data_IF_872669654669
#
_entry.id   IF_872669654669
#
_cell.length_a   1.000
_cell.length_b   1.000
_cell.length_c   1.000
_cell.angle_alpha   90.00
_cell.angle_beta   90.00
_cell.angle_gamma   90.00
#
_symmetry.space_group_name_H-M   'P 1'
#
loop_
_entity.id
_entity.type
_entity.pdbx_description
1 polymer ?
#
# COMPACT_ATOMS: atom_id res chain seq x y z
N UNK A 1 -70.51 -26.28 -45.90
CA UNK A 1 -71.86 -26.50 -45.39
C UNK A 1 -71.83 -25.98 -43.51
N UNK A 2 -72.52 -25.21 -43.60
CA UNK A 2 -74.01 -24.87 -43.21
C UNK A 2 -73.50 -25.57 -41.45
N UNK A 3 -73.75 -24.57 -40.40
CA UNK A 3 -74.68 -24.06 -39.95
C UNK A 3 -74.69 -24.48 -38.44
N UNK A 4 -74.79 -24.32 -36.97
CA UNK A 4 -76.09 -22.99 -36.89
C UNK A 4 -75.35 -22.45 -35.25
N UNK A 5 -76.04 -21.34 -34.92
CA UNK A 5 -76.52 -20.51 -34.00
C UNK A 5 -76.76 -21.29 -33.05
N UNK A 6 -76.81 -20.57 -31.77
CA UNK A 6 -78.38 -21.19 -30.75
C UNK A 6 -77.80 -19.63 -29.11
N UNK A 7 -78.71 -19.01 -29.57
CA UNK A 7 -79.22 -17.72 -28.35
C UNK A 7 -79.67 -18.18 -27.46
N UNK A 8 -79.19 -17.76 -26.14
CA UNK A 8 -80.64 -18.31 -25.14
C UNK A 8 -80.12 -16.45 -23.89
N UNK A 9 -80.85 -16.20 -23.97
CA UNK A 9 -81.18 -15.02 -22.92
C UNK A 9 -81.86 -15.79 -21.49
N UNK A 10 -80.59 -15.22 -20.44
CA UNK A 10 -81.78 -15.02 -19.09
C UNK A 10 -81.52 -14.21 -17.90
N UNK A 11 -81.74 -12.88 -18.28
CA UNK A 11 -82.85 -12.82 -16.79
C UNK A 11 -81.87 -12.26 -15.69
N UNK A 12 -80.82 -10.93 -15.46
CA UNK A 12 -81.13 -10.40 -14.00
C UNK A 12 -81.45 -10.39 -13.12
N UNK A 13 -80.69 -10.13 -11.81
CA UNK A 13 -81.15 -10.31 -10.58
C UNK A 13 -80.27 -9.22 -9.69
N UNK A 14 -80.65 -7.69 -9.88
CA UNK A 14 -80.15 -6.88 -8.75
C UNK A 14 -79.87 -7.17 -6.96
N UNK A 15 -78.71 -7.85 -6.73
CA UNK A 15 -78.87 -7.68 -5.45
C UNK A 15 -77.88 -5.89 -4.42
N UNK A 16 -78.63 -5.49 -4.63
CA UNK A 16 -77.90 -4.15 -3.40
C UNK A 16 -77.33 -5.11 -2.35
N UNK A 17 -76.16 -5.01 -2.08
CA UNK A 17 -75.58 -4.89 -0.48
C UNK A 17 -75.01 -3.26 -0.17
N UNK A 18 -75.89 -2.94 0.79
CA UNK A 18 -75.49 -2.62 1.47
C UNK A 18 -73.85 -2.16 2.09
N UNK A 19 -73.21 -1.31 2.08
CA UNK A 19 -72.00 -0.80 2.66
C UNK A 19 -71.74 -0.18 4.44
N UNK A 20 -71.26 -0.87 5.45
CA UNK A 20 -71.27 -0.73 6.71
C UNK A 20 -70.11 0.20 6.19
N UNK A 21 -70.30 1.41 7.37
CA UNK A 21 -69.41 2.68 7.71
C UNK A 21 -67.77 2.54 7.81
N UNK A 22 -66.78 2.86 6.75
CA UNK A 22 -65.22 2.67 7.17
C UNK A 22 -64.80 3.64 8.33
N UNK A 23 -65.38 3.57 9.43
CA UNK A 23 -64.43 5.11 10.32
C UNK A 23 -63.25 4.36 11.26
N UNK A 24 -62.83 2.83 10.95
CA UNK A 24 -61.97 2.58 11.82
C UNK A 24 -60.51 2.38 11.54
N UNK A 25 -60.06 2.44 10.07
CA UNK A 25 -58.84 2.27 9.31
C UNK A 25 -57.74 3.04 9.01
N UNK A 26 -58.22 4.22 9.92
CA UNK A 26 -57.44 5.72 9.20
C UNK A 26 -56.26 5.79 10.71
N UNK A 27 -57.18 5.35 11.39
CA UNK A 27 -56.14 5.66 13.25
C UNK A 27 -55.09 4.43 13.20
N UNK A 28 -55.58 3.24 13.13
CA UNK A 28 -54.53 2.04 12.75
C UNK A 28 -53.05 2.22 11.98
N UNK A 29 -54.03 2.84 10.95
CA UNK A 29 -52.65 3.00 9.41
C UNK A 29 -51.57 4.14 10.20
N UNK A 30 -52.02 5.17 10.66
CA UNK A 30 -50.93 6.39 11.34
C UNK A 30 -49.89 5.52 11.92
N UNK A 31 -50.81 4.64 13.35
CA UNK A 31 -49.81 4.21 13.91
C UNK A 31 -48.80 3.41 13.72
N UNK A 32 -49.14 2.61 12.51
CA UNK A 32 -48.18 1.68 12.10
C UNK A 32 -47.39 2.31 11.65
N UNK A 33 -47.54 3.54 10.86
CA UNK A 33 -46.40 4.18 9.52
C UNK A 33 -45.19 5.02 10.81
N UNK A 34 -46.08 5.40 11.93
CA UNK A 34 -45.24 5.87 13.24
C UNK A 34 -43.92 5.24 13.45
N UNK A 35 -44.94 4.05 13.83
CA UNK A 35 -43.62 2.76 14.37
C UNK A 35 -42.48 2.98 13.24
N UNK A 36 -42.67 2.45 12.01
CA UNK A 36 -42.14 1.74 11.17
C UNK A 36 -40.81 3.34 11.00
N UNK A 37 -41.19 4.54 10.80
CA UNK A 37 -39.94 5.64 10.66
C UNK A 37 -39.43 5.48 11.79
N UNK A 38 -39.52 5.40 13.04
CA UNK A 38 -38.68 5.68 14.41
C UNK A 38 -37.71 3.85 14.40
N UNK A 39 -38.42 2.72 13.58
CA UNK A 39 -37.52 1.85 13.70
C UNK A 39 -36.60 2.08 11.97
N UNK A 40 -36.58 2.63 11.89
CA UNK A 40 -35.87 3.20 10.49
C UNK A 40 -34.64 4.01 10.86
N UNK A 41 -35.33 5.02 11.66
CA UNK A 41 -34.35 6.06 12.38
C UNK A 41 -33.47 5.53 13.16
N UNK A 42 -33.78 4.31 13.88
CA UNK A 42 -33.05 3.38 14.99
C UNK A 42 -31.91 2.95 14.29
N UNK A 43 -32.42 2.11 13.49
CA UNK A 43 -31.75 1.29 12.36
C UNK A 43 -30.74 2.07 11.64
N UNK A 44 -30.59 3.40 11.10
CA UNK A 44 -29.90 4.41 10.15
C UNK A 44 -28.59 4.92 10.95
N UNK A 45 -29.17 4.89 12.36
CA UNK A 45 -28.41 6.07 13.15
C UNK A 45 -27.46 4.75 13.97
N UNK A 46 -27.73 3.21 14.10
CA UNK A 46 -27.01 2.23 14.76
C UNK A 46 -25.60 2.07 13.59
N UNK A 47 -26.19 2.10 12.37
CA UNK A 47 -25.30 1.67 10.95
C UNK A 47 -24.26 2.81 10.97
N UNK A 48 -24.41 3.93 11.09
CA UNK A 48 -23.79 5.28 10.82
C UNK A 48 -22.93 4.71 12.48
N UNK A 49 -22.79 4.54 13.33
CA UNK A 49 -22.34 4.46 14.36
C UNK A 49 -21.54 3.37 14.16
N UNK A 50 -22.06 1.86 13.67
CA UNK A 50 -20.98 0.86 13.66
C UNK A 50 -19.87 1.45 12.79
N UNK A 51 -20.08 2.09 11.48
CA UNK A 51 -19.24 2.12 10.30
C UNK A 51 -18.36 3.35 10.98
N UNK A 52 -18.87 3.72 11.98
CA UNK A 52 -17.57 4.93 12.64
C UNK A 52 -16.19 3.84 13.38
N UNK A 53 -17.30 3.41 14.29
CA UNK A 53 -16.34 2.50 15.08
C UNK A 53 -15.11 1.21 14.25
N UNK A 54 -15.91 0.93 13.04
CA UNK A 54 -15.13 -0.19 12.26
C UNK A 54 -14.06 0.65 11.52
N UNK A 55 -14.17 1.78 10.80
CA UNK A 55 -13.47 2.58 10.04
C UNK A 55 -12.10 3.32 11.17
N UNK A 56 -12.29 3.74 12.42
CA UNK A 56 -11.18 3.76 13.64
C UNK A 56 -10.47 3.07 13.68
N UNK A 57 -10.81 1.79 14.02
CA UNK A 57 -10.41 0.70 14.10
C UNK A 57 -9.12 0.02 13.43
N UNK A 58 -9.44 -0.28 11.97
CA UNK A 58 -8.84 -0.31 10.81
C UNK A 58 -7.58 0.95 10.18
N UNK A 59 -7.77 2.04 10.76
CA UNK A 59 -6.97 3.36 10.13
C UNK A 59 -5.43 2.68 11.12
N UNK A 60 -5.70 2.87 12.66
CA UNK A 60 -5.03 2.52 13.78
C UNK A 60 -4.37 1.45 13.78
N UNK A 61 -4.91 0.01 13.03
CA UNK A 61 -3.96 -1.21 13.05
C UNK A 61 -3.55 -1.05 11.40
N UNK A 62 -3.97 -0.35 10.69
CA UNK A 62 -3.00 -0.21 9.66
C UNK A 62 -2.20 0.84 9.73
N UNK A 63 -1.90 1.78 10.47
CA UNK A 63 -0.85 2.45 11.38
C UNK A 63 0.27 1.69 11.63
N UNK A 64 -0.39 1.17 12.82
CA UNK A 64 0.66 0.24 13.59
C UNK A 64 1.42 -0.45 12.66
N UNK A 65 0.32 -1.61 12.07
CA UNK A 65 1.13 -2.51 10.69
C UNK A 65 2.13 -1.52 10.09
N UNK A 66 2.27 -0.56 9.12
CA UNK A 66 3.01 0.11 8.32
C UNK A 66 4.48 1.06 9.50
N UNK A 67 3.71 1.31 10.82
CA UNK A 67 5.14 1.53 11.08
C UNK A 67 5.88 0.74 11.81
N UNK A 68 5.67 -1.09 12.09
CA UNK A 68 6.26 -2.03 12.83
C UNK A 68 7.09 -2.13 11.23
N UNK A 69 6.66 -2.50 9.90
CA UNK A 69 7.35 -2.92 8.73
C UNK A 69 7.90 -1.69 8.40
N UNK A 70 8.18 -0.24 8.51
CA UNK A 70 8.87 0.59 8.01
C UNK A 70 10.03 0.36 9.05
N UNK A 71 9.91 -0.07 10.59
CA UNK A 71 10.67 0.48 11.69
C UNK A 71 11.87 -1.29 11.39
N UNK A 72 11.28 -2.10 11.25
CA UNK A 72 11.55 -3.27 10.60
C UNK A 72 12.69 -3.28 9.35
N UNK A 73 12.63 -2.71 8.55
CA UNK A 73 12.86 -2.44 7.26
C UNK A 73 14.57 -1.08 7.53
N UNK A 74 14.09 -0.83 8.48
CA UNK A 74 15.20 0.38 8.69
C UNK A 74 16.30 -0.11 10.01
N UNK A 75 15.94 -1.23 10.30
CA UNK A 75 16.69 -2.17 11.67
C UNK A 75 17.76 -2.76 10.28
N UNK A 76 17.17 -3.46 9.08
CA UNK A 76 17.53 -4.37 8.27
C UNK A 76 18.94 -3.56 7.74
N UNK A 77 18.52 -1.81 7.28
CA UNK A 77 19.32 -1.22 6.42
C UNK A 77 20.67 -0.87 6.95
N UNK A 78 20.71 -1.23 8.58
CA UNK A 78 21.71 -0.66 9.67
C UNK A 78 22.68 -2.09 9.73
N UNK A 79 22.58 -2.84 8.94
CA UNK A 79 23.23 -4.30 8.43
C UNK A 79 24.46 -3.40 7.92
N UNK A 80 24.23 -2.42 6.39
CA UNK A 80 25.28 -2.13 5.86
C UNK A 80 26.22 -1.35 6.48
N UNK A 81 25.79 -0.59 7.84
CA UNK A 81 26.97 0.32 8.04
C UNK A 81 28.14 -0.60 8.17
N UNK A 82 29.46 0.28 8.31
CA UNK A 82 30.74 0.32 8.05
C UNK A 82 31.50 -0.35 6.83
N UNK A 83 32.62 -0.37 6.85
CA UNK A 83 33.53 -0.59 5.91
C UNK A 83 33.56 -1.32 4.92
N UNK A 84 33.66 -1.30 3.94
CA UNK A 84 33.67 -2.49 2.76
C UNK A 84 34.68 -2.10 1.42
N UNK A 85 35.43 -3.08 1.31
CA UNK A 85 36.49 -3.28 0.72
C UNK A 85 36.26 -4.04 -0.67
N UNK A 86 36.45 -3.49 -2.11
CA UNK A 86 36.64 -4.43 -3.61
C UNK A 86 37.87 -4.49 -3.47
N UNK A 87 37.61 -5.73 -3.17
CA UNK A 87 39.41 -6.78 -3.61
C UNK A 87 40.07 -6.72 -4.41
N UNK A 88 39.34 -6.32 -6.19
CA UNK A 88 40.10 -6.04 -7.50
C UNK A 88 40.80 -4.94 -7.65
N UNK A 89 40.66 -4.13 -6.87
CA UNK A 89 41.53 -2.69 -6.93
C UNK A 89 41.37 -1.68 -5.79
N UNK A 90 41.21 -2.19 -4.25
CA UNK A 90 41.13 -1.49 -2.99
C UNK A 90 40.47 -0.56 -2.62
N UNK A 91 39.17 -0.50 -3.81
CA UNK A 91 38.34 0.42 -3.29
C UNK A 91 37.54 0.67 -2.08
N UNK A 92 37.43 1.21 -1.52
CA UNK A 92 36.13 1.61 -0.24
C UNK A 92 35.53 2.33 0.26
N UNK A 93 34.26 1.45 0.52
CA UNK A 93 33.15 2.33 0.65
C UNK A 93 32.86 2.37 2.24
N UNK A 94 32.70 3.56 2.33
CA UNK A 94 32.51 3.66 4.10
C UNK A 94 31.07 4.38 4.60
N UNK A 95 30.22 3.11 5.23
CA UNK A 95 28.86 4.05 5.42
C UNK A 95 28.83 4.01 7.07
N UNK A 96 28.74 5.08 7.34
CA UNK A 96 28.59 5.80 8.55
C UNK A 96 27.66 5.83 9.27
N UNK A 97 26.64 6.40 8.41
CA UNK A 97 24.98 6.29 8.80
C UNK A 97 23.87 6.25 7.89
N UNK A 98 22.75 5.55 8.09
CA UNK A 98 21.67 5.26 7.25
C UNK A 98 20.82 6.39 7.84
N UNK A 99 19.78 7.18 7.35
CA UNK A 99 18.86 7.83 7.66
C UNK A 99 17.43 7.20 7.62
N UNK A 100 16.19 7.24 8.22
CA UNK A 100 15.07 7.01 8.56
C UNK A 100 14.29 7.62 6.65
N UNK A 101 14.58 8.08 5.73
CA UNK A 101 14.44 8.31 4.73
C UNK A 101 15.46 7.61 3.97
N UNK A 102 15.84 6.91 3.80
CA UNK A 102 17.15 5.82 3.45
C UNK A 102 18.06 6.78 2.68
N UNK A 103 18.38 7.79 2.91
CA UNK A 103 19.86 8.76 2.50
C UNK A 103 21.02 8.01 3.60
N UNK A 104 21.94 8.33 2.86
CA UNK A 104 23.51 7.29 3.34
C UNK A 104 24.29 8.11 3.49
N UNK A 105 24.73 8.83 4.65
CA UNK A 105 26.47 9.77 4.89
C UNK A 105 27.27 8.04 4.57
N UNK A 106 27.53 8.33 3.74
CA UNK A 106 28.98 7.47 3.12
C UNK A 106 30.05 8.06 2.70
N UNK A 107 31.07 7.71 2.72
CA UNK A 107 32.52 7.94 1.94
C UNK A 107 32.91 6.95 0.75
N UNK A 108 33.83 7.36 0.21
CA UNK A 108 33.96 6.76 -0.93
C UNK A 108 35.83 7.13 -1.29
N UNK A 109 36.62 6.11 -1.37
CA UNK A 109 38.18 5.89 -1.33
C UNK A 109 38.84 5.54 -2.41
N UNK A 110 39.76 5.89 -3.27
CA UNK A 110 40.48 5.32 -4.14
C UNK A 110 41.72 5.97 -4.31
N UNK A 111 42.96 5.85 -3.45
CA UNK A 111 42.73 5.59 -2.39
C UNK A 111 42.34 7.27 -1.21
N UNK A 112 42.54 8.10 -2.15
CA UNK A 112 42.15 9.17 -1.30
C UNK A 112 40.70 9.41 -1.82
N UNK A 113 40.28 10.38 -0.45
CA UNK A 113 38.85 10.65 -0.85
C UNK A 113 38.22 10.57 -1.72
N UNK A 114 37.29 10.58 -2.27
CA UNK A 114 36.68 10.69 -4.12
C UNK A 114 35.05 11.80 -3.15
N UNK A 115 34.36 12.79 -4.03
CA UNK A 115 33.31 13.08 -3.64
C UNK A 115 31.65 12.43 -3.97
N UNK A 116 31.11 11.68 -2.90
CA UNK A 116 30.02 10.87 -2.99
C UNK A 116 28.92 12.19 -3.14
N UNK A 117 28.18 12.17 -4.05
CA UNK A 117 27.47 13.25 -4.58
C UNK A 117 26.04 12.82 -4.09
N UNK A 118 25.60 11.48 -3.88
CA UNK A 118 24.32 11.09 -3.28
C UNK A 118 24.63 9.66 -3.28
N UNK A 119 24.16 8.95 -2.05
CA UNK A 119 24.02 7.37 -1.44
C UNK A 119 22.62 7.78 -0.85
N UNK A 120 22.16 6.03 -1.00
CA UNK A 120 21.09 6.14 -1.07
C UNK A 120 20.52 4.65 -0.47
N UNK A 121 19.70 4.04 0.01
CA UNK A 121 18.96 2.46 0.57
C UNK A 121 18.03 2.65 0.02
N UNK A 122 17.29 1.32 -0.58
CA UNK A 122 15.61 0.86 -1.21
C UNK A 122 15.63 -0.51 -0.26
N UNK A 123 14.96 -0.88 0.59
CA UNK A 123 14.09 -2.10 0.22
C UNK A 123 13.40 -2.49 -0.89
N UNK A 124 13.76 -3.70 -1.48
CA UNK A 124 12.89 -4.40 -2.83
C UNK A 124 12.88 -5.43 -1.75
N UNK A 125 11.80 -6.50 -3.21
CA UNK A 125 11.83 -8.22 -2.62
C UNK A 125 12.91 -8.67 -3.09
N UNK A 126 13.68 -8.00 -3.48
CA UNK A 126 15.71 -8.97 -3.57
C UNK A 126 16.35 -8.81 -2.27
N UNK A 127 15.96 -7.84 -1.57
CA UNK A 127 16.88 -7.76 -0.43
C UNK A 127 17.04 -6.42 0.12
N UNK A 128 18.35 -5.53 0.53
CA UNK A 128 18.64 -4.37 0.30
C UNK A 128 19.50 -3.81 -0.58
N UNK A 129 19.22 -2.95 -1.59
CA UNK A 129 19.51 -2.09 -2.57
C UNK A 129 20.60 -0.52 -1.83
N UNK A 130 21.56 -0.77 -2.34
CA UNK A 130 22.37 0.88 -2.65
C UNK A 130 23.02 1.28 -3.42
N UNK A 131 22.49 2.50 -3.66
CA UNK A 131 22.77 3.23 -4.68
C UNK A 131 24.14 4.44 -4.49
N UNK A 132 24.89 4.27 -5.27
CA UNK A 132 26.09 5.39 -4.51
C UNK A 132 26.37 6.16 -6.14
N UNK A 133 26.71 7.56 -5.94
CA UNK A 133 26.83 8.15 -6.98
C UNK A 133 28.15 9.65 -6.87
N UNK A 134 28.87 9.21 -7.25
CA UNK A 134 30.47 9.67 -7.64
C UNK A 134 30.73 11.40 -8.68
N UNK A 135 30.82 12.14 -7.91
CA UNK A 135 30.74 13.41 -8.58
C UNK A 135 32.53 14.07 -7.96
N UNK A 136 33.67 13.64 -8.56
CA UNK A 136 34.47 14.54 -8.40
C UNK A 136 35.61 14.18 -9.74
N UNK A 137 37.21 14.99 -10.05
CA UNK A 137 37.96 14.48 -11.03
C UNK A 137 38.19 13.04 -10.90
N UNK A 138 37.66 13.19 -12.35
CA UNK A 138 37.79 11.64 -12.95
C UNK A 138 36.96 10.81 -12.27
N UNK A 139 35.87 11.03 -11.66
CA UNK A 139 34.22 10.82 -11.75
C UNK A 139 33.54 11.74 -11.96
N UNK A 140 33.01 11.90 -13.50
CA UNK A 140 32.12 12.55 -13.91
C UNK A 140 30.44 12.11 -13.61
N UNK A 141 30.01 11.52 -12.70
CA UNK A 141 28.60 10.83 -12.48
C UNK A 141 29.12 9.30 -11.92
N UNK A 142 29.69 8.70 -12.07
CA UNK A 142 30.07 7.21 -11.93
C UNK A 142 28.98 6.72 -11.21
N UNK A 143 28.41 5.28 -10.96
CA UNK A 143 27.68 5.14 -9.74
C UNK A 143 28.01 3.58 -9.60
N UNK A 144 27.65 3.39 -8.45
CA UNK A 144 27.62 2.19 -8.04
C UNK A 144 26.09 1.38 -7.69
N UNK A 145 25.59 0.37 -8.24
CA UNK A 145 23.78 0.22 -7.61
C UNK A 145 24.64 -1.57 -7.30
N UNK A 146 24.18 -1.73 -5.53
CA UNK A 146 24.59 -2.97 -4.97
C UNK A 146 23.82 -3.04 -4.11
N UNK A 147 23.48 -4.74 -4.15
CA UNK A 147 22.81 -6.10 -3.56
C UNK A 147 23.37 -6.75 -2.73
N UNK A 148 22.77 -5.93 -0.90
CA UNK A 148 23.51 -6.74 0.36
C UNK A 148 23.06 -8.27 0.11
N UNK A 149 23.99 -9.11 0.42
CA UNK A 149 23.87 -10.81 0.43
C UNK A 149 23.71 -10.79 2.19
N UNK A 150 23.11 -11.17 3.31
CA UNK A 150 23.26 -11.22 4.34
C UNK A 150 23.87 -12.52 4.69
N UNK A 151 23.93 -13.63 4.13
CA UNK A 151 24.20 -15.27 4.24
C UNK A 151 25.83 -14.80 4.32
N UNK A 152 26.95 -13.99 3.55
CA UNK A 152 28.02 -14.02 2.66
C UNK A 152 28.33 -12.83 3.29
N UNK A 153 27.71 -12.13 3.57
CA UNK A 153 27.94 -10.45 4.24
C UNK A 153 28.73 -9.48 2.92
N UNK A 154 28.33 -9.66 1.85
CA UNK A 154 28.95 -8.92 0.86
C UNK A 154 27.80 -8.11 0.17
N UNK A 155 28.50 -7.17 -0.34
CA UNK A 155 27.70 -6.55 -1.92
C UNK A 155 28.01 -6.26 -2.63
N UNK A 156 27.21 -6.91 -3.66
CA UNK A 156 27.59 -7.49 -4.89
C UNK A 156 26.85 -6.48 -5.96
N UNK A 157 27.35 -5.97 -7.32
CA UNK A 157 26.20 -5.56 -8.27
C UNK A 157 27.18 -5.00 -9.41
N UNK A 158 26.71 -3.79 -9.99
CA UNK A 158 27.27 -3.08 -11.35
C UNK A 158 27.92 -1.57 -10.36
N UNK A 159 28.98 -1.50 -11.25
CA UNK A 159 29.84 -0.35 -11.16
C UNK A 159 29.94 0.41 -12.68
N UNK A 160 29.27 1.28 -12.97
CA UNK A 160 28.81 2.42 -13.94
C UNK A 160 30.19 3.27 -13.55
N UNK A 161 31.21 3.05 -14.95
CA UNK A 161 32.17 4.03 -15.06
C UNK A 161 31.71 5.53 -16.36
N UNK A 162 31.30 6.26 -15.67
CA UNK A 162 30.96 7.67 -16.45
C UNK A 162 32.03 8.21 -17.79
N UNK A 163 33.37 8.21 -17.33
CA UNK A 163 34.40 8.41 -18.45
C UNK A 163 34.71 7.47 -19.21
N UNK A 164 33.84 6.36 -19.03
CA UNK A 164 34.49 5.21 -20.45
C UNK A 164 32.85 4.87 -20.85
N UNK A 165 31.79 5.21 -20.27
CA UNK A 165 30.63 4.76 -20.03
C UNK A 165 30.26 3.29 -20.33
N UNK A 166 31.24 2.69 -18.73
CA UNK A 166 30.93 1.36 -19.51
C UNK A 166 30.85 0.68 -17.84
N UNK A 167 29.98 -0.48 -17.60
CA UNK A 167 29.56 -1.44 -16.27
C UNK A 167 30.53 -2.41 -16.31
N UNK A 168 31.08 -2.56 -15.00
CA UNK A 168 31.80 -3.59 -14.77
C UNK A 168 31.19 -4.63 -13.31
N UNK A 169 31.01 -5.88 -13.34
CA UNK A 169 30.12 -6.34 -12.13
C UNK A 169 31.72 -5.99 -11.15
N UNK A 170 31.14 -5.94 -9.71
CA UNK A 170 31.99 -5.91 -8.50
C UNK A 170 31.28 -6.72 -7.62
N UNK A 171 32.57 -6.41 -6.89
CA UNK A 171 31.84 -7.40 -5.33
C UNK A 171 32.93 -6.38 -3.99
N UNK A 172 32.02 -6.19 -3.19
CA UNK A 172 32.21 -5.77 -2.05
C UNK A 172 32.66 -6.71 -0.49
N UNK A 173 33.36 -6.44 -0.10
CA UNK A 173 33.26 -7.72 1.35
C UNK A 173 33.68 -6.76 2.26
N UNK A 174 32.80 -6.74 3.50
CA UNK A 174 33.48 -6.51 4.79
C UNK A 174 34.52 -6.14 5.72
N UNK A 175 35.24 -5.18 5.78
CA UNK A 175 36.26 -5.03 6.65
C UNK A 175 36.14 -5.14 7.89
N UNK A 176 36.99 -6.29 8.86
CA UNK A 176 36.89 -5.58 10.19
C UNK A 176 37.57 -5.03 10.51
#
# INVERSE_FOLDING_TARGET
MVSRKIKTKSKSSKFQQKNPKRKSSMMLSLLIMGCVVISIGIYLFAVKKFDFISNKSTVEDKKATLKVASDNMHSDFRKLTGRWLRPDGGYVIDIRKIHADGKVDAGYYNPQPINVSRAEVIGENSGIKLFIELRDVGYPGSTYTLIYNPQKDIMFGLYYQAAMGQNFDVVFVRTK
#
